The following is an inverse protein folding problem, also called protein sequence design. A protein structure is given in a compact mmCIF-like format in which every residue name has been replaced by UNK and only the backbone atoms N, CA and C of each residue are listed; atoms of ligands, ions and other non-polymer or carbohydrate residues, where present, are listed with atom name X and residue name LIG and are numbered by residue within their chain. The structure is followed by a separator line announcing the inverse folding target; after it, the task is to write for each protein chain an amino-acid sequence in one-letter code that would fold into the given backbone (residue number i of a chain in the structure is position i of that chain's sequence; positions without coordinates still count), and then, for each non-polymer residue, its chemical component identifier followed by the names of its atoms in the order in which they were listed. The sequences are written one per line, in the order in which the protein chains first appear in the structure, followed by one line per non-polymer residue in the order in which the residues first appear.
data_IF_089410029968
#
_entry.id   IF_089410029968
#
_cell.length_a   1.000
_cell.length_b   1.000
_cell.length_c   1.000
_cell.angle_alpha   90.00
_cell.angle_beta   90.00
_cell.angle_gamma   90.00
#
_symmetry.space_group_name_H-M   'P 1'
#
loop_
_entity.id
_entity.type
_entity.pdbx_description
1 polymer ?
#
# COMPACT_ATOMS: atom_id res chain seq x y z
N UNK A 1 -12.56 58.67 -18.73
CA UNK A 1 -13.87 57.79 -19.28
C UNK A 1 -13.61 56.33 -18.29
N UNK A 2 -13.99 55.84 -17.28
CA UNK A 2 -14.06 54.44 -16.55
C UNK A 2 -15.18 53.92 -17.55
N UNK A 3 -15.33 52.86 -18.04
CA UNK A 3 -16.06 51.46 -18.41
C UNK A 3 -15.77 50.40 -17.98
N UNK A 4 -16.76 49.93 -16.76
CA UNK A 4 -17.09 48.69 -15.84
C UNK A 4 -17.75 47.50 -17.09
N UNK A 5 -16.64 46.79 -16.89
CA UNK A 5 -17.67 45.15 -17.39
C UNK A 5 -17.27 44.20 -16.51
N UNK A 6 -18.45 44.16 -16.01
CA UNK A 6 -18.76 42.83 -15.33
C UNK A 6 -18.49 41.77 -15.48
N UNK A 7 -17.63 40.29 -15.62
CA UNK A 7 -17.93 39.44 -16.55
C UNK A 7 -19.72 38.04 -15.88
N UNK A 8 -20.18 37.93 -17.25
CA UNK A 8 -21.26 37.24 -17.35
C UNK A 8 -21.04 36.09 -16.97
N UNK A 9 -22.04 35.69 -15.70
CA UNK A 9 -21.93 34.11 -14.85
C UNK A 9 -22.40 33.17 -16.21
N UNK A 10 -21.40 32.27 -16.18
CA UNK A 10 -22.05 30.98 -17.23
C UNK A 10 -23.04 29.89 -16.52
N UNK A 11 -24.00 30.24 -17.11
CA UNK A 11 -25.16 28.86 -16.79
C UNK A 11 -25.05 27.75 -16.94
N UNK A 12 -24.37 26.66 -16.05
CA UNK A 12 -24.06 25.35 -16.82
C UNK A 12 -25.76 25.12 -16.93
N UNK A 13 -26.11 24.58 -17.44
CA UNK A 13 -27.30 23.70 -17.58
C UNK A 13 -27.29 22.13 -17.04
N UNK A 14 -27.87 21.46 -17.16
CA UNK A 14 -27.25 20.37 -15.86
C UNK A 14 -27.26 18.73 -17.06
N UNK A 15 -27.02 17.71 -16.39
CA UNK A 15 -27.56 16.58 -16.86
C UNK A 15 -27.10 15.62 -15.65
N UNK A 16 -28.41 15.62 -14.63
CA UNK A 16 -28.01 14.57 -13.14
C UNK A 16 -28.71 13.45 -13.73
N UNK A 17 -27.75 12.28 -14.37
CA UNK A 17 -28.14 11.10 -14.97
C UNK A 17 -27.57 10.34 -13.44
N UNK A 18 -28.76 10.29 -12.48
CA UNK A 18 -28.42 9.33 -11.23
C UNK A 18 -28.21 7.93 -11.35
N UNK A 19 -27.02 7.43 -11.41
CA UNK A 19 -26.49 6.28 -11.58
C UNK A 19 -26.39 5.63 -9.98
N UNK A 20 -27.30 5.22 -9.66
CA UNK A 20 -27.41 4.41 -8.56
C UNK A 20 -25.77 3.62 -8.35
N UNK A 21 -25.11 4.29 -7.67
CA UNK A 21 -23.88 2.94 -7.46
C UNK A 21 -24.26 2.36 -5.98
N UNK A 22 -24.98 0.97 -6.50
CA UNK A 22 -24.35 -0.09 -5.33
C UNK A 22 -23.78 -0.62 -4.51
N UNK A 23 -23.69 0.61 -3.21
CA UNK A 23 -22.52 0.61 -2.13
C UNK A 23 -22.57 -0.90 -1.04
N UNK A 24 -21.75 -1.65 -1.24
CA UNK A 24 -22.27 -2.56 0.04
C UNK A 24 -22.21 -2.08 1.33
N UNK A 25 -22.75 -2.62 2.32
CA UNK A 25 -23.34 -1.77 3.72
C UNK A 25 -21.89 -1.66 4.04
N UNK A 26 -22.67 -0.34 4.50
CA UNK A 26 -21.38 0.48 5.06
C UNK A 26 -20.62 0.04 6.35
N UNK A 27 -19.24 -0.28 6.25
CA UNK A 27 -17.93 -0.13 6.85
C UNK A 27 -17.95 1.50 6.72
N UNK A 28 -17.99 1.96 8.09
CA UNK A 28 -18.20 3.37 8.26
C UNK A 28 -16.33 3.84 7.88
N UNK A 29 -16.16 4.52 7.31
CA UNK A 29 -14.63 4.00 6.60
C UNK A 29 -14.16 5.15 6.88
N UNK A 30 -13.48 4.83 8.39
CA UNK A 30 -12.28 5.97 9.46
C UNK A 30 -11.11 5.80 8.71
N UNK A 31 -10.75 7.21 8.51
CA UNK A 31 -9.50 7.30 7.72
C UNK A 31 -8.01 6.43 8.21
N UNK A 32 -7.18 6.18 7.39
CA UNK A 32 -6.11 4.78 8.32
C UNK A 32 -5.30 6.36 8.40
N UNK A 33 -4.74 5.91 9.97
CA UNK A 33 -3.86 6.95 10.71
C UNK A 33 -2.76 6.90 9.81
N UNK A 34 -2.16 6.20 9.38
CA UNK A 34 -0.59 6.02 8.79
C UNK A 34 -1.25 4.84 7.69
N UNK A 35 -0.20 5.28 6.53
CA UNK A 35 -0.10 4.62 5.63
C UNK A 35 1.50 4.31 5.22
N UNK A 36 1.85 3.60 4.86
CA UNK A 36 3.30 3.09 4.64
C UNK A 36 3.10 2.24 2.91
N UNK A 37 4.21 3.14 2.45
CA UNK A 37 4.27 3.38 0.62
C UNK A 37 5.12 2.76 0.75
N UNK A 38 6.03 1.76 0.36
CA UNK A 38 6.98 0.68 -0.62
C UNK A 38 7.09 -0.16 -0.41
N UNK A 39 8.33 -0.69 -0.19
CA UNK A 39 8.93 -1.89 -0.26
C UNK A 39 8.35 -3.10 0.47
N UNK A 40 7.81 -4.35 0.08
CA UNK A 40 7.97 -5.45 0.56
C UNK A 40 8.74 -6.80 -0.04
N UNK A 41 9.10 -7.31 0.94
CA UNK A 41 9.71 -8.46 0.43
C UNK A 41 9.58 -9.82 1.25
N UNK A 42 9.87 -10.72 0.41
CA UNK A 42 9.99 -11.85 0.87
C UNK A 42 11.02 -12.64 1.06
N UNK A 43 11.71 -12.77 2.65
CA UNK A 43 12.75 -12.54 2.78
C UNK A 43 13.12 -14.92 2.87
N UNK A 44 14.14 -15.50 2.50
CA UNK A 44 14.09 -16.31 1.90
C UNK A 44 15.60 -16.78 3.01
N UNK A 45 16.00 -17.13 4.28
CA UNK A 45 16.74 -17.28 5.34
C UNK A 45 17.21 -19.07 5.13
N UNK A 46 18.57 -19.09 4.94
CA UNK A 46 18.64 -20.27 4.69
C UNK A 46 19.77 -20.55 6.24
N UNK A 47 19.71 -21.70 6.84
CA UNK A 47 20.70 -21.73 8.17
C UNK A 47 21.49 -22.80 7.31
N UNK A 48 23.17 -22.39 7.54
CA UNK A 48 24.02 -23.22 7.00
C UNK A 48 24.97 -23.40 7.92
N UNK A 49 26.04 -24.30 7.76
CA UNK A 49 27.02 -24.48 8.79
C UNK A 49 28.38 -23.12 8.80
N UNK A 50 28.35 -22.67 7.40
CA UNK A 50 28.86 -21.41 7.69
C UNK A 50 29.01 -20.57 6.06
N UNK A 51 29.05 -19.58 6.17
CA UNK A 51 28.96 -18.25 5.20
C UNK A 51 29.78 -19.07 3.64
N UNK A 52 29.36 -19.33 2.94
CA UNK A 52 30.23 -20.13 1.37
C UNK A 52 31.29 -18.96 1.21
N UNK A 53 32.19 -19.97 0.72
CA UNK A 53 33.60 -19.91 -0.05
C UNK A 53 33.40 -19.47 -1.33
N UNK A 54 33.92 -18.43 -2.08
CA UNK A 54 34.01 -18.49 -3.46
C UNK A 54 33.67 -19.72 -3.97
N UNK A 55 33.04 -19.61 -5.04
CA UNK A 55 32.25 -20.54 -6.48
C UNK A 55 32.02 -21.97 -5.40
N UNK A 56 31.79 -22.17 -4.30
CA UNK A 56 31.37 -23.24 -2.77
C UNK A 56 29.87 -23.65 -3.36
N UNK A 57 29.51 -25.24 -2.91
CA UNK A 57 27.74 -25.13 -3.20
C UNK A 57 27.62 -25.94 -1.72
N UNK A 58 26.86 -25.51 -0.88
CA UNK A 58 26.44 -26.23 0.74
C UNK A 58 25.19 -26.39 1.05
N UNK A 59 24.86 -27.59 1.11
CA UNK A 59 23.78 -27.49 1.19
C UNK A 59 22.89 -27.00 2.36
N UNK A 60 21.73 -26.50 2.73
CA UNK A 60 20.97 -25.52 4.19
C UNK A 60 20.41 -27.05 4.51
N UNK A 61 21.04 -26.20 6.31
CA UNK A 61 20.71 -27.13 7.41
C UNK A 61 19.39 -26.62 7.73
N UNK A 62 18.24 -25.65 7.26
CA UNK A 62 17.03 -25.19 7.72
C UNK A 62 16.63 -23.85 6.52
N UNK A 63 15.75 -23.74 6.58
CA UNK A 63 14.57 -22.94 6.06
C UNK A 63 13.95 -21.89 6.73
N UNK A 64 14.28 -20.49 6.72
CA UNK A 64 13.23 -19.95 7.59
C UNK A 64 12.27 -18.69 6.37
N UNK A 65 11.27 -19.32 5.52
CA UNK A 65 9.72 -17.97 4.98
C UNK A 65 9.83 -17.01 5.56
N UNK A 66 9.57 -15.43 5.84
CA UNK A 66 9.18 -14.36 6.18
C UNK A 66 8.66 -13.34 5.57
N UNK A 67 7.84 -12.83 5.77
CA UNK A 67 7.64 -11.21 5.33
C UNK A 67 8.37 -10.32 5.76
N UNK A 68 8.99 -9.85 4.50
CA UNK A 68 9.68 -8.56 5.09
C UNK A 68 9.87 -6.84 4.58
N UNK A 69 10.79 -6.05 4.16
CA UNK A 69 10.34 -4.77 3.67
C UNK A 69 9.92 -3.95 4.67
N UNK A 70 10.76 -2.67 4.31
CA UNK A 70 10.61 -1.87 5.33
C UNK A 70 9.35 -0.63 5.84
N UNK A 71 8.20 -0.79 4.43
CA UNK A 71 6.99 0.19 4.57
C UNK A 71 6.24 -2.04 4.80
N UNK A 72 6.37 -2.71 4.72
CA UNK A 72 5.51 -3.57 4.94
C UNK A 72 5.66 -4.42 6.58
N UNK A 73 6.75 -4.18 7.15
CA UNK A 73 7.22 -4.15 8.41
C UNK A 73 6.75 -2.72 9.31
N UNK A 74 6.76 -1.37 8.78
CA UNK A 74 6.32 -0.57 9.60
C UNK A 74 4.48 -0.58 9.83
N UNK A 75 4.17 -1.26 8.38
CA UNK A 75 2.64 -1.25 8.66
C UNK A 75 2.04 -2.20 9.67
N UNK A 76 2.70 -3.42 9.50
CA UNK A 76 2.25 -4.71 10.32
C UNK A 76 2.58 -3.72 12.04
N UNK A 77 3.87 -3.35 12.09
CA UNK A 77 4.32 -2.51 13.27
C UNK A 77 3.50 -2.07 14.31
N UNK A 78 2.75 -1.15 12.74
CA UNK A 78 1.96 0.38 13.02
C UNK A 78 0.61 -0.61 13.63
N UNK A 79 0.07 -1.85 12.99
CA UNK A 79 -1.37 -1.85 12.98
C UNK A 79 -1.26 -3.04 14.54
N UNK A 80 0.11 -3.71 14.49
CA UNK A 80 0.20 -4.42 15.74
C UNK A 80 0.14 -3.19 17.51
N UNK A 81 0.59 -2.59 17.22
CA UNK A 81 0.76 -1.13 18.61
C UNK A 81 -0.82 -0.74 18.61
N UNK A 82 -1.81 -1.33 18.01
CA UNK A 82 -3.21 -0.71 17.86
C UNK A 82 -3.42 0.78 16.88
N UNK A 83 -2.49 1.22 16.04
CA UNK A 83 -2.72 1.77 14.90
C UNK A 83 -3.81 1.56 13.66
N UNK A 84 -4.45 2.50 13.18
CA UNK A 84 -5.28 2.08 11.63
C UNK A 84 -4.14 1.96 10.80
N UNK A 85 -3.67 1.34 10.78
CA UNK A 85 -2.33 1.37 9.45
C UNK A 85 -2.91 0.50 8.20
N UNK A 86 -2.44 1.18 6.92
CA UNK A 86 -2.73 0.76 6.05
C UNK A 86 -0.76 0.21 4.65
N UNK A 87 -0.63 -0.52 4.30
CA UNK A 87 0.56 -0.67 3.42
C UNK A 87 0.21 -0.32 1.75
N UNK A 88 0.70 0.17 0.87
CA UNK A 88 0.62 0.41 -0.40
C UNK A 88 1.85 0.58 -1.20
N UNK A 89 1.69 -1.34 -1.80
CA UNK A 89 3.20 -1.45 -2.28
C UNK A 89 2.63 -2.33 -3.93
N UNK A 90 3.55 -2.85 -4.21
CA UNK A 90 3.31 -3.59 -5.95
C UNK A 90 4.24 -4.96 -5.57
N UNK A 91 3.59 -5.94 -5.51
CA UNK A 91 3.93 -7.25 -5.45
C UNK A 91 3.53 -7.73 -6.85
N UNK A 92 4.06 -9.03 -6.65
CA UNK A 92 4.35 -10.08 -7.98
C UNK A 92 3.31 -10.75 -7.82
N UNK A 93 2.44 -11.46 -9.17
CA UNK A 93 1.53 -12.31 -9.37
C UNK A 93 1.95 -13.96 -9.15
N UNK A 94 3.32 -14.25 -8.36
CA UNK A 94 3.84 -15.25 -7.83
C UNK A 94 2.86 -16.25 -7.43
N UNK A 95 2.92 -17.62 -6.88
CA UNK A 95 1.71 -18.68 -6.64
C UNK A 95 2.67 -18.96 -5.34
#
# INVERSE_FOLDING_TARGET
MTSTTSPRRLKRSGNSSDSKKTEAPGVASSPLDVLCVGHASFDQVFTVSHHPLPDEKLFAEGLVLCGGGPAANAAVQGARLGVRTGFSGYLGTDV
#
